data_IF_976278830925
#
_entry.id   IF_976278830925
#
_cell.length_a   1.000
_cell.length_b   1.000
_cell.length_c   1.000
_cell.angle_alpha   90.00
_cell.angle_beta   90.00
_cell.angle_gamma   90.00
#
_symmetry.space_group_name_H-M   'P 1'
#
loop_
_entity.id
_entity.type
_entity.pdbx_description
1 polymer ?
#
# COMPACT_ATOMS: atom_id res chain seq x y z
N UNK A 1 13.28 -10.29 -4.09
CA UNK A 1 14.66 -9.17 -2.80
C UNK A 1 14.75 -10.58 -1.98
N UNK A 2 15.58 -11.13 -1.69
CA UNK A 2 16.41 -11.12 -0.07
C UNK A 2 16.92 -10.88 0.49
N UNK A 3 16.22 -11.72 1.55
CA UNK A 3 16.69 -10.62 2.76
C UNK A 3 15.76 -10.03 3.82
N UNK A 4 14.66 -9.60 2.57
CA UNK A 4 13.69 -8.50 3.26
C UNK A 4 12.33 -9.21 3.33
N UNK A 5 11.68 -9.21 4.77
CA UNK A 5 11.00 -10.18 5.25
C UNK A 5 9.35 -9.27 5.47
N UNK A 6 8.26 -9.55 5.80
CA UNK A 6 7.78 -8.73 5.80
C UNK A 6 6.49 -10.23 6.73
N UNK A 7 5.24 -9.88 8.09
CA UNK A 7 4.36 -10.52 8.71
C UNK A 7 3.51 -10.17 9.05
N UNK A 8 1.96 -10.39 9.43
CA UNK A 8 1.00 -9.70 9.21
C UNK A 8 0.30 -9.01 8.35
N UNK A 9 0.00 -8.20 8.55
CA UNK A 9 -1.06 -6.99 7.67
C UNK A 9 -0.53 -6.37 6.80
N UNK A 10 0.83 -5.94 7.01
CA UNK A 10 1.25 -5.55 5.84
C UNK A 10 1.73 -6.23 4.77
N UNK A 11 2.31 -7.62 5.15
CA UNK A 11 2.33 -8.74 4.44
C UNK A 11 0.79 -9.52 3.62
N UNK A 12 1.42 -9.69 2.00
CA UNK A 12 0.40 -10.19 1.15
C UNK A 12 0.90 -11.96 1.21
N UNK A 13 0.63 -12.44 2.54
CA UNK A 13 0.86 -14.33 2.36
C UNK A 13 -0.09 -15.21 1.63
N UNK A 14 -1.15 -14.08 0.68
CA UNK A 14 -2.04 -14.78 -0.06
C UNK A 14 -2.97 -15.86 0.58
N UNK A 15 -3.16 -15.81 1.74
CA UNK A 15 -3.85 -17.14 2.83
C UNK A 15 -5.69 -16.56 2.67
N UNK A 16 -5.43 -14.94 2.49
CA UNK A 16 -6.56 -14.08 2.96
C UNK A 16 -7.61 -13.69 1.79
N UNK A 17 -7.13 -14.64 0.50
CA UNK A 17 -7.50 -13.76 -0.75
C UNK A 17 -8.21 -12.66 -0.83
N UNK A 18 -9.40 -12.14 -1.33
CA UNK A 18 -10.06 -10.80 -1.61
C UNK A 18 -10.76 -10.45 -0.24
N UNK A 19 -10.95 -11.60 0.60
CA UNK A 19 -11.87 -11.31 1.68
C UNK A 19 -10.97 -12.15 2.93
N UNK A 20 -10.55 -11.62 3.60
CA UNK A 20 -10.08 -12.32 5.27
C UNK A 20 -11.18 -12.60 6.11
N UNK A 21 -11.37 -13.79 6.26
CA UNK A 21 -12.55 -13.88 7.57
C UNK A 21 -12.50 -13.36 8.59
N UNK A 22 -13.06 -12.95 9.61
CA UNK A 22 -13.13 -12.19 10.74
C UNK A 22 -12.74 -13.10 11.80
N UNK A 23 -11.62 -12.04 12.62
CA UNK A 23 -10.82 -13.21 13.90
C UNK A 23 -9.55 -14.19 13.80
N UNK A 24 -9.47 -14.08 12.12
CA UNK A 24 -7.92 -14.67 11.79
C UNK A 24 -6.36 -13.31 12.23
N UNK A 25 -6.62 -12.32 12.39
CA UNK A 25 -6.11 -11.84 12.11
C UNK A 25 -4.35 -11.70 13.34
N UNK A 26 -4.86 -11.88 14.40
CA UNK A 26 -3.94 -12.69 15.75
C UNK A 26 -3.25 -13.76 15.36
N UNK A 27 -4.38 -14.59 14.87
CA UNK A 27 -3.10 -16.01 14.11
C UNK A 27 -2.46 -15.75 13.61
N UNK A 28 -2.80 -15.20 12.24
CA UNK A 28 -1.68 -14.49 11.13
C UNK A 28 -0.69 -14.00 11.68
N UNK A 29 -0.57 -13.19 12.55
CA UNK A 29 0.61 -12.78 13.08
C UNK A 29 1.16 -13.13 13.65
N UNK A 30 0.66 -14.36 14.53
CA UNK A 30 1.74 -15.33 15.47
C UNK A 30 1.74 -16.46 14.62
N UNK A 31 1.41 -16.93 13.61
CA UNK A 31 1.80 -18.02 12.93
C UNK A 31 2.95 -17.55 11.80
N UNK A 32 2.49 -16.54 10.93
CA UNK A 32 3.25 -15.81 9.94
C UNK A 32 4.89 -14.98 10.42
N UNK A 33 4.22 -14.34 11.73
CA UNK A 33 5.42 -13.88 12.73
C UNK A 33 6.54 -14.74 13.00
N UNK A 34 6.07 -16.13 13.32
CA UNK A 34 7.25 -16.98 13.86
C UNK A 34 8.26 -17.75 12.99
N UNK A 35 7.23 -18.14 11.74
CA UNK A 35 7.68 -18.58 10.47
C UNK A 35 8.55 -17.29 9.53
N UNK A 36 8.10 -16.12 9.58
CA UNK A 36 9.00 -15.39 8.94
C UNK A 36 10.26 -15.02 9.80
N UNK A 37 10.14 -14.70 11.29
CA UNK A 37 11.84 -15.07 12.22
C UNK A 37 12.33 -15.76 12.07
N UNK A 38 11.64 -17.12 11.69
CA UNK A 38 13.13 -18.70 11.55
C UNK A 38 13.58 -18.44 10.36
N UNK A 39 12.36 -18.39 9.27
CA UNK A 39 13.23 -17.94 7.79
C UNK A 39 14.72 -16.78 7.80
N UNK A 40 14.13 -15.68 8.55
CA UNK A 40 14.90 -15.10 8.58
C UNK A 40 15.79 -15.20 9.35
N UNK A 41 16.30 -15.53 10.52
CA UNK A 41 17.55 -16.31 11.41
C UNK A 41 17.89 -17.07 10.63
N UNK A 42 17.54 -18.30 9.84
CA UNK A 42 18.65 -18.97 8.66
C UNK A 42 19.14 -18.39 7.64
N UNK A 43 18.38 -17.19 7.52
CA UNK A 43 19.15 -16.64 6.17
C UNK A 43 20.34 -15.48 6.47
N UNK A 44 20.20 -15.29 7.86
CA UNK A 44 21.09 -14.17 8.81
C UNK A 44 22.55 -15.28 9.38
N UNK A 45 22.06 -16.40 9.34
CA UNK A 45 23.09 -17.21 10.05
C UNK A 45 24.51 -17.37 8.72
N UNK A 46 23.74 -17.59 7.41
CA UNK A 46 24.36 -17.75 5.91
C UNK A 46 24.90 -16.87 5.11
N UNK A 47 25.01 -15.37 5.80
CA UNK A 47 25.68 -14.02 5.24
C UNK A 47 26.55 -14.16 5.83
N UNK A 48 27.77 -13.45 5.18
CA UNK A 48 28.49 -12.94 5.84
C UNK A 48 28.61 -12.08 6.91
N UNK A 49 29.86 -11.68 7.65
CA UNK A 49 29.71 -10.90 9.10
C UNK A 49 29.83 -9.36 8.28
N UNK A 50 30.58 -9.39 6.92
CA UNK A 50 30.96 -8.21 6.20
C UNK A 50 29.83 -7.61 5.19
N UNK A 51 28.51 -6.83 5.51
CA UNK A 51 27.79 -5.93 4.74
C UNK A 51 28.05 -5.18 3.88
N UNK A 52 27.18 -5.64 2.44
CA UNK A 52 27.74 -4.61 0.99
C UNK A 52 27.83 -3.26 1.64
N UNK A 53 28.84 -2.42 1.11
CA UNK A 53 28.75 -0.76 1.97
C UNK A 53 26.98 -0.18 1.25
N UNK A 54 26.86 0.87 1.84
CA UNK A 54 25.20 1.20 1.73
C UNK A 54 25.79 2.09 0.34
N UNK A 55 24.54 2.45 -0.59
CA UNK A 55 24.15 3.32 -1.28
C UNK A 55 24.70 4.34 -1.31
N UNK A 56 25.61 5.07 -1.62
CA UNK A 56 25.12 6.55 -1.38
C UNK A 56 24.23 7.24 -2.05
N UNK A 57 24.04 6.68 -3.40
CA UNK A 57 22.74 7.21 -3.86
C UNK A 57 21.47 7.26 -2.96
N UNK A 58 21.16 6.51 -2.21
CA UNK A 58 20.14 5.53 -1.69
C UNK A 58 20.00 6.61 -0.40
N UNK A 59 20.91 7.05 0.13
CA UNK A 59 21.27 8.28 0.85
C UNK A 59 20.69 9.06 1.04
N UNK A 60 21.14 10.13 -0.49
CA UNK A 60 20.95 11.67 -0.98
C UNK A 60 19.52 11.27 -1.33
N UNK A 61 19.34 10.16 -1.92
CA UNK A 61 17.50 10.43 -2.26
C UNK A 61 16.96 10.33 -0.87
N UNK A 62 16.53 9.73 0.15
CA UNK A 62 16.55 10.03 1.11
C UNK A 62 16.46 11.10 1.72
N UNK A 63 18.01 12.12 1.65
CA UNK A 63 17.75 13.49 2.18
C UNK A 63 17.46 14.17 1.07
N UNK A 64 17.51 14.50 0.43
CA UNK A 64 16.78 15.47 -1.12
C UNK A 64 15.11 15.18 -0.28
N UNK A 65 14.55 13.96 -0.04
CA UNK A 65 12.75 14.28 0.14
C UNK A 65 12.66 15.25 1.24
N UNK A 66 13.70 15.11 2.27
CA UNK A 66 13.21 16.17 3.36
C UNK A 66 13.75 17.57 3.01
N UNK A 67 14.77 17.57 2.35
CA UNK A 67 15.31 18.70 1.60
C UNK A 67 14.14 19.75 0.89
N UNK A 68 13.70 18.62 0.33
CA UNK A 68 12.53 19.38 -0.35
C UNK A 68 11.63 19.89 0.54
N UNK A 69 11.21 19.39 1.42
CA UNK A 69 9.81 19.63 2.39
C UNK A 69 10.16 20.96 3.18
N UNK A 70 11.59 20.93 3.53
CA UNK A 70 12.10 22.00 4.39
C UNK A 70 12.36 23.38 3.39
N UNK A 71 12.48 23.60 1.79
CA UNK A 71 12.48 24.30 1.43
C UNK A 71 11.73 24.70 0.39
N UNK A 72 10.31 23.81 0.06
CA UNK A 72 9.13 24.15 -0.38
C UNK A 72 8.64 25.32 0.31
N UNK A 73 8.13 26.32 -0.85
CA UNK A 73 7.20 27.33 -0.64
C UNK A 73 6.33 27.85 -1.76
N UNK A 74 5.18 28.48 -1.43
CA UNK A 74 4.14 28.63 -2.24
C UNK A 74 3.55 26.85 -2.87
N UNK A 75 3.37 25.87 -1.46
CA UNK A 75 3.20 24.42 -2.16
C UNK A 75 1.78 24.34 -1.59
N UNK A 76 1.05 23.11 -1.67
CA UNK A 76 -0.21 22.86 -1.51
C UNK A 76 0.00 22.57 0.85
N UNK A 77 -1.30 22.69 1.02
CA UNK A 77 -1.46 22.28 2.77
C UNK A 77 -1.06 20.60 2.52
N UNK A 78 -0.60 20.49 3.71
CA UNK A 78 -0.27 19.01 4.11
C UNK A 78 -1.62 18.34 4.19
N UNK A 79 -2.65 19.18 4.65
CA UNK A 79 -3.79 18.55 4.98
C UNK A 79 -4.86 18.20 4.21
N UNK A 80 -4.90 19.56 2.95
CA UNK A 80 -5.61 19.66 2.11
C UNK A 80 -5.41 18.48 0.53
N UNK A 81 -4.21 18.31 0.87
CA UNK A 81 -4.07 17.14 -0.04
C UNK A 81 -4.17 15.71 0.37
N UNK A 82 -4.16 15.67 1.85
CA UNK A 82 -4.77 14.34 2.66
C UNK A 82 -5.91 14.43 2.12
N UNK A 83 -6.62 15.01 3.09
CA UNK A 83 -8.37 15.15 2.53
C UNK A 83 -8.47 14.81 1.08
N UNK A 84 -8.33 15.72 0.09
CA UNK A 84 -7.96 15.31 -0.88
C UNK A 84 -7.96 13.92 -1.95
N UNK A 85 -6.76 13.43 -1.22
CA UNK A 85 -6.69 11.55 -1.54
C UNK A 85 -7.75 11.04 -0.86
N UNK A 86 -8.15 11.40 0.23
CA UNK A 86 -9.31 10.68 0.83
C UNK A 86 -10.41 10.57 0.31
N UNK A 87 -10.90 11.36 -0.07
CA UNK A 87 -12.42 11.93 -0.61
C UNK A 87 -11.88 11.48 -2.27
N UNK A 88 -10.87 11.40 -2.75
CA UNK A 88 -10.75 10.40 -4.48
C UNK A 88 -11.23 8.94 -3.89
N UNK A 89 -10.11 8.90 -2.74
CA UNK A 89 -10.29 6.96 -2.93
C UNK A 89 -11.59 6.56 -2.28
N UNK A 90 -12.33 7.35 -1.22
CA UNK A 90 -13.67 6.83 -0.78
C UNK A 90 -15.00 6.71 -2.05
N UNK A 91 -14.56 7.85 -2.53
CA UNK A 91 -15.55 8.38 -4.55
C UNK A 91 -15.07 6.92 -5.07
N UNK A 92 -14.38 6.92 -5.25
CA UNK A 92 -13.96 6.17 -6.75
C UNK A 92 -14.09 4.59 -6.14
N UNK A 93 -12.59 3.95 -4.85
CA UNK A 93 -12.36 3.35 -4.95
C UNK A 93 -13.28 2.68 -3.66
N UNK A 94 -14.65 3.16 -3.50
CA UNK A 94 -15.07 2.89 -2.13
C UNK A 94 -15.75 1.15 -2.03
N UNK A 95 -16.87 0.47 -1.08
CA UNK A 95 -17.41 -0.50 -1.65
C UNK A 95 -17.68 -1.03 -2.97
N UNK A 96 -18.33 -0.58 -3.44
CA UNK A 96 -18.95 -0.60 -4.85
C UNK A 96 -18.48 0.29 -6.03
N UNK A 97 -17.58 -0.57 -6.63
CA UNK A 97 -16.92 0.35 -7.62
C UNK A 97 -17.46 -0.06 -9.34
N UNK A 98 -17.40 0.65 -10.10
CA UNK A 98 -18.11 0.40 -11.46
C UNK A 98 -17.15 0.84 -12.52
N UNK A 99 -16.82 0.24 -13.94
CA UNK A 99 -15.44 0.69 -14.37
C UNK A 99 -15.26 1.97 -14.69
N UNK A 100 -16.32 2.62 -14.81
CA UNK A 100 -15.81 4.19 -15.76
C UNK A 100 -15.44 5.05 -14.42
N UNK A 101 -16.49 4.99 -13.27
CA UNK A 101 -15.84 5.50 -12.39
C UNK A 101 -14.38 5.35 -11.29
N UNK A 102 -13.64 4.28 -11.47
CA UNK A 102 -12.26 3.62 -11.94
C UNK A 102 -11.28 4.07 -12.44
N UNK A 103 -11.53 4.67 -13.55
CA UNK A 103 -10.99 4.97 -15.00
C UNK A 103 -11.24 6.16 -14.45
N UNK A 104 -11.82 6.95 -14.13
CA UNK A 104 -11.91 8.46 -13.04
C UNK A 104 -11.11 8.84 -12.30
N UNK A 105 -11.34 7.48 -11.20
CA UNK A 105 -10.43 7.60 -10.12
C UNK A 105 -8.39 7.30 -10.31
N UNK A 106 -8.51 6.96 -11.54
CA UNK A 106 -7.12 6.95 -11.72
C UNK A 106 -6.58 8.11 -12.17
N UNK A 107 -7.46 9.02 -13.03
CA UNK A 107 -6.90 10.19 -13.30
C UNK A 107 -6.77 10.87 -12.07
N UNK A 108 -7.87 11.13 -11.31
CA UNK A 108 -7.84 12.11 -10.24
C UNK A 108 -6.87 11.69 -9.01
N UNK A 109 -6.78 10.66 -9.06
CA UNK A 109 -5.69 10.13 -7.89
C UNK A 109 -4.05 10.71 -8.35
N UNK A 110 -3.95 10.39 -9.80
CA UNK A 110 -2.50 11.12 -10.12
C UNK A 110 -2.62 12.20 -10.27
N UNK A 111 -3.46 13.68 -9.91
CA UNK A 111 -3.55 14.38 -10.21
C UNK A 111 -3.13 15.20 -8.45
N UNK A 112 -3.72 14.45 -7.73
CA UNK A 112 -3.77 14.14 -6.11
C UNK A 112 -1.49 14.29 -6.00
N UNK A 113 -1.06 13.11 -7.06
CA UNK A 113 -0.03 13.22 -6.19
C UNK A 113 0.82 13.96 -6.99
N UNK A 114 0.38 14.97 -8.04
CA UNK A 114 1.15 15.51 -8.49
C UNK A 114 0.91 16.77 -7.24
N UNK A 115 -0.10 17.34 -6.78
CA UNK A 115 -0.36 17.66 -5.42
C UNK A 115 0.29 17.36 -4.37
N UNK A 116 0.28 16.59 -4.18
CA UNK A 116 1.14 15.73 -2.66
C UNK A 116 3.18 16.17 -3.38
N UNK A 117 3.36 16.18 -4.14
CA UNK A 117 4.82 16.21 -4.72
C UNK A 117 5.04 17.82 -4.59
N UNK A 118 4.14 18.47 -4.27
CA UNK A 118 4.10 20.17 -4.03
C UNK A 118 3.91 20.85 -2.72
N UNK A 119 3.31 19.53 -2.10
CA UNK A 119 3.31 20.17 -0.70
C UNK A 119 4.28 20.70 -0.01
N UNK A 120 3.76 21.39 1.31
CA UNK A 120 4.37 22.45 2.31
C UNK A 120 3.98 22.30 3.43
N UNK A 121 4.96 22.66 4.67
CA UNK A 121 4.92 22.49 5.47
C UNK A 121 5.35 23.94 5.98
N UNK A 122 4.32 24.20 6.91
CA UNK A 122 4.62 26.06 7.78
C UNK A 122 5.82 25.83 8.52
N UNK A 123 5.40 24.38 9.64
CA UNK A 123 6.40 24.69 10.65
C UNK A 123 8.14 24.31 9.85
N UNK A 124 9.28 25.00 10.04
CA UNK A 124 10.32 24.17 9.04
C UNK A 124 11.47 24.47 9.94
N UNK A 125 11.19 23.76 11.70
CA UNK A 125 11.74 23.44 12.75
C UNK A 125 12.31 22.13 12.34
N UNK A 126 13.55 22.16 12.81
CA UNK A 126 14.32 20.57 13.22
C UNK A 126 13.83 19.33 14.34
N UNK A 127 13.48 20.21 15.49
CA UNK A 127 12.99 19.49 16.69
C UNK A 127 11.73 19.05 16.53
N UNK A 128 11.33 17.73 17.05
CA UNK A 128 9.97 17.23 17.03
C UNK A 128 9.02 18.00 16.21
N UNK A 129 9.41 18.10 14.78
CA UNK A 129 8.32 18.71 13.49
C UNK A 129 7.12 17.51 13.33
N UNK A 130 6.16 17.42 13.59
CA UNK A 130 4.93 16.72 13.86
C UNK A 130 4.48 16.67 12.12
N UNK A 131 4.40 18.23 11.31
CA UNK A 131 4.25 18.54 10.20
C UNK A 131 4.87 17.81 9.31
N UNK A 132 6.05 17.82 9.66
CA UNK A 132 7.11 16.70 8.51
C UNK A 132 6.79 15.76 8.19
N UNK A 133 6.75 14.97 9.15
CA UNK A 133 6.56 13.54 9.44
C UNK A 133 5.04 13.54 8.81
N UNK A 134 4.09 14.37 9.23
CA UNK A 134 2.82 13.75 8.22
C UNK A 134 2.81 14.42 6.62
N UNK A 135 3.57 15.15 6.96
CA UNK A 135 3.84 14.96 5.22
C UNK A 135 4.60 13.62 4.37
N UNK A 136 6.02 13.52 5.05
CA UNK A 136 6.23 12.30 4.53
C UNK A 136 5.59 10.93 4.37
N UNK A 137 4.84 10.92 5.82
CA UNK A 137 3.90 9.94 5.67
C UNK A 137 2.40 10.20 4.47
N UNK A 138 2.11 10.93 4.33
CA UNK A 138 1.51 11.42 2.69
C UNK A 138 2.31 11.66 1.81
N UNK A 139 3.56 11.50 1.35
CA UNK A 139 3.87 10.87 0.41
C UNK A 139 4.06 9.29 0.05
N UNK A 140 4.32 8.75 1.07
CA UNK A 140 4.26 7.26 1.48
C UNK A 140 2.72 6.53 0.89
N UNK A 141 1.99 6.96 1.39
CA UNK A 141 0.70 7.01 1.47
C UNK A 141 -0.32 7.16 0.07
N UNK A 142 0.29 7.89 -0.46
CA UNK A 142 -0.47 8.43 -2.05
C UNK A 142 0.31 6.78 -2.86
N UNK A 143 1.58 6.83 -2.68
CA UNK A 143 1.94 5.65 -3.60
C UNK A 143 1.05 3.83 -3.29
N UNK A 144 0.59 4.34 -2.15
CA UNK A 144 -0.33 2.81 -2.07
C UNK A 144 -1.97 3.43 -2.42
N UNK A 145 -2.56 4.83 -2.36
CA UNK A 145 -3.47 4.64 -2.89
C UNK A 145 -3.32 4.36 -4.56
N UNK A 146 -2.56 5.08 -5.18
CA UNK A 146 -2.52 4.86 -6.63
C UNK A 146 -2.53 3.79 -6.87
N UNK A 147 -1.44 2.59 -6.48
CA UNK A 147 -1.23 1.40 -6.94
C UNK A 147 -2.52 0.33 -6.27
N UNK A 148 -3.24 1.10 -5.28
CA UNK A 148 -4.61 0.54 -5.43
C UNK A 148 -5.67 0.98 -6.41
N UNK A 149 -5.66 2.15 -6.65
CA UNK A 149 -6.65 2.22 -7.60
C UNK A 149 -6.21 2.20 -9.14
N UNK A 150 -5.44 1.89 -9.48
CA UNK A 150 -4.55 1.02 -10.69
C UNK A 150 -5.10 0.19 -10.94
N UNK A 151 -4.82 -0.73 -9.85
CA UNK A 151 -4.36 -2.56 -9.56
C UNK A 151 -6.50 -2.72 -9.92
N UNK A 152 -7.25 -1.99 -9.14
CA UNK A 152 -8.95 -2.14 -9.09
C UNK A 152 -9.08 -2.02 -10.55
N UNK A 153 -8.86 -0.89 -11.11
CA UNK A 153 -9.09 -0.25 -12.35
C UNK A 153 -8.92 -1.49 -13.65
N UNK A 154 -7.38 -1.95 -13.43
CA UNK A 154 -7.20 -3.11 -14.44
C UNK A 154 -7.71 -4.99 -13.99
N UNK A 155 -8.64 -5.09 -12.90
CA UNK A 155 -9.42 -6.18 -12.28
C UNK A 155 -10.05 -6.36 -13.49
N UNK A 156 -10.00 -7.58 -14.22
CA UNK A 156 -10.98 -8.02 -15.08
C UNK A 156 -12.71 -8.57 -14.59
N UNK A 157 -12.55 -8.35 -12.80
CA UNK A 157 -13.96 -7.84 -12.32
C UNK A 157 -14.26 -7.11 -12.15
N UNK A 158 -14.51 -5.56 -12.21
CA UNK A 158 -15.01 -4.58 -11.44
C UNK A 158 -16.33 -5.04 -10.80
N UNK A 159 -15.63 -5.63 -9.37
CA UNK A 159 -16.90 -6.29 -8.61
C UNK A 159 -17.66 -5.45 -7.81
N UNK A 160 -18.72 -6.10 -7.86
CA UNK A 160 -20.02 -5.45 -7.47
C UNK A 160 -19.80 -6.00 -6.04
N UNK A 161 -20.33 -5.29 -4.60
CA UNK A 161 -19.67 -6.28 -3.33
C UNK A 161 -20.06 -7.41 -3.26
N UNK A 162 -19.30 -8.26 -2.69
CA UNK A 162 -19.93 -9.79 -2.22
C UNK A 162 -20.82 -10.08 -1.48
N UNK A 163 -21.21 -9.12 -1.09
CA UNK A 163 -22.42 -9.02 0.30
C UNK A 163 -23.72 -9.02 -1.03
N UNK A 164 -24.07 -8.63 -2.56
CA UNK A 164 -25.13 -9.42 -3.31
C UNK A 164 -24.89 -10.02 -4.14
N UNK A 165 -24.09 -11.31 -3.81
CA UNK A 165 -24.76 -12.52 -4.94
C UNK A 165 -26.10 -12.52 -5.14
N UNK A 166 -26.88 -11.78 -5.82
CA UNK A 166 -28.08 -12.24 -6.01
C UNK A 166 -28.34 -13.18 -6.14
N UNK A 167 -29.30 -14.29 -5.42
CA UNK A 167 -30.06 -15.46 -5.38
C UNK A 167 -30.68 -15.72 -7.38
N UNK A 168 -29.83 -17.20 -7.64
CA UNK A 168 -30.12 -17.43 -9.10
C UNK A 168 -28.82 -17.40 -10.41
N UNK A 169 -27.73 -17.87 -9.43
CA UNK A 169 -26.73 -18.37 -11.12
C UNK A 169 -25.86 -19.34 -9.85
N UNK A 170 -25.95 -20.32 -9.93
CA UNK A 170 -24.94 -21.31 -9.85
C UNK A 170 -23.37 -21.67 -10.23
N UNK A 171 -22.78 -21.48 -10.28
CA UNK A 171 -21.50 -21.75 -10.93
C UNK A 171 -20.46 -21.35 -9.60
N UNK A 172 -20.05 -22.68 -9.21
CA UNK A 172 -19.23 -23.13 -8.41
C UNK A 172 -19.15 -24.12 -9.33
N UNK A 173 -18.00 -23.77 -10.19
CA UNK A 173 -16.98 -24.68 -10.59
C UNK A 173 -15.52 -25.18 -9.32
N UNK A 174 -16.45 -26.37 -8.46
CA UNK A 174 -15.44 -27.16 -8.35
C UNK A 174 -14.64 -27.93 -8.89
N UNK A 175 -13.07 -27.78 -8.93
CA UNK A 175 -11.86 -28.50 -9.25
C UNK A 175 -12.00 -30.07 -9.42
N UNK A 176 -12.56 -30.34 -10.17
CA UNK A 176 -13.14 -31.87 -10.14
C UNK A 176 -11.29 -33.05 -10.01
N UNK A 177 -11.65 -33.77 -9.30
CA UNK A 177 -11.12 -34.80 -9.16
C UNK A 177 -10.78 -36.03 -10.13
N UNK A 178 -9.54 -35.68 -10.79
CA UNK A 178 -9.35 -37.05 -11.96
C UNK A 178 -8.07 -37.61 -11.12
N UNK A 179 -8.73 -38.96 -10.59
CA UNK A 179 -7.78 -40.42 -10.10
C UNK A 179 -8.16 -40.64 -11.70
N UNK A 180 -7.30 -41.71 -12.78
CA UNK A 180 -6.89 -42.97 -12.97
C UNK A 180 -6.58 -42.84 -14.13
N UNK A 181 -5.81 -43.18 -14.64
CA UNK A 181 -4.55 -44.05 -15.91
C UNK A 181 -3.27 -44.50 -15.13
#
# INVERSE_FOLDING_TARGET
MHGFYAAGEVACASVHGANRLGTNSLLDLLVFGKSSANSMIEFIKQQPEDLPPLAMADVERSVARVARLDNQTNGVQVHDARAEMQRVMQTHCGVFRFKDMLAEGVEKILEVADMVAKTEIGDKSKVFNTARIEALELENLIEVAKATMVSANAAPRAAAPRARRRAGHPDTRTAATTRTG
#
